data_IF_404028614419
#
_entry.id   IF_404028614419
#
_cell.length_a   1.000
_cell.length_b   1.000
_cell.length_c   1.000
_cell.angle_alpha   90.00
_cell.angle_beta   90.00
_cell.angle_gamma   90.00
#
_symmetry.space_group_name_H-M   'P 1'
#
loop_
_entity.id
_entity.type
_entity.pdbx_description
1 polymer ?
#
# COMPACT_ATOMS: atom_id res chain seq x y z
N UNK A 1 -22.18 49.08 -24.07
CA UNK A 1 -21.31 49.26 -23.47
C UNK A 1 -20.84 48.43 -22.18
N UNK A 2 -19.95 48.12 -21.69
CA UNK A 2 -19.31 47.51 -19.74
C UNK A 2 -20.25 46.64 -19.24
N UNK A 3 -19.67 45.37 -19.29
CA UNK A 3 -19.90 44.34 -18.79
C UNK A 3 -19.23 44.43 -17.85
N UNK A 4 -18.84 44.37 -16.51
CA UNK A 4 -17.94 44.35 -15.37
C UNK A 4 -18.45 44.72 -14.41
N UNK A 5 -18.55 44.00 -13.30
CA UNK A 5 -18.57 44.02 -11.71
C UNK A 5 -19.45 42.55 -11.22
N UNK A 6 -18.48 41.39 -11.01
CA UNK A 6 -18.44 40.33 -10.00
C UNK A 6 -17.04 39.77 -10.27
N UNK A 7 -16.26 40.05 -11.00
CA UNK A 7 -14.69 39.30 -10.68
C UNK A 7 -13.56 39.95 -9.80
N UNK A 8 -13.78 41.20 -9.60
CA UNK A 8 -13.44 41.77 -7.84
C UNK A 8 -13.33 41.10 -6.99
N UNK A 9 -14.29 40.67 -6.69
CA UNK A 9 -14.76 40.33 -5.19
C UNK A 9 -13.96 38.86 -4.79
N UNK A 10 -13.69 38.21 -5.80
CA UNK A 10 -12.42 36.91 -5.60
C UNK A 10 -11.21 36.74 -5.39
N UNK A 11 -11.03 38.61 -5.77
CA UNK A 11 -9.61 38.92 -5.00
C UNK A 11 -8.67 39.20 -4.44
N UNK A 12 -9.73 38.70 -3.16
CA UNK A 12 -9.55 39.51 -1.88
C UNK A 12 -9.32 38.41 -0.49
N UNK A 13 -9.47 37.92 -0.84
CA UNK A 13 -9.34 36.26 -0.30
C UNK A 13 -8.37 35.10 -0.83
N UNK A 14 -7.88 35.38 -1.29
CA UNK A 14 -6.88 34.40 -2.20
C UNK A 14 -5.27 34.75 -1.73
N UNK A 15 -4.70 35.72 -1.48
CA UNK A 15 -3.53 36.60 -0.69
C UNK A 15 -3.01 36.26 0.34
N UNK A 16 -3.67 35.46 0.84
CA UNK A 16 -3.29 35.19 2.66
C UNK A 16 -2.88 33.93 3.28
N UNK A 17 -2.43 33.21 2.32
CA UNK A 17 -2.20 31.53 2.45
C UNK A 17 -0.98 30.94 1.44
N UNK A 18 -0.07 32.05 0.91
CA UNK A 18 1.08 31.40 0.86
C UNK A 18 1.90 31.60 1.30
N UNK A 19 2.67 30.16 1.60
CA UNK A 19 4.21 30.64 2.49
C UNK A 19 3.81 29.72 3.78
N UNK A 20 3.59 28.75 4.25
CA UNK A 20 4.78 27.89 4.98
C UNK A 20 4.29 26.22 4.07
N UNK A 21 4.80 26.84 2.76
CA UNK A 21 5.59 25.22 1.48
C UNK A 21 6.92 25.61 1.90
N UNK A 22 7.64 24.75 2.65
CA UNK A 22 8.97 24.60 2.83
C UNK A 22 9.64 23.92 4.01
N UNK A 23 9.66 22.39 3.42
CA UNK A 23 10.62 21.18 3.99
C UNK A 23 9.94 20.10 4.26
N UNK A 24 9.39 19.27 3.15
CA UNK A 24 9.33 17.98 3.01
C UNK A 24 10.48 17.95 2.29
N UNK A 25 12.15 17.87 2.65
CA UNK A 25 12.53 17.12 1.81
C UNK A 25 12.74 15.02 2.06
N UNK A 26 12.00 14.98 0.65
CA UNK A 26 12.40 13.43 0.54
C UNK A 26 12.20 12.38 1.22
N UNK A 27 11.18 11.90 2.19
CA UNK A 27 10.77 11.15 2.46
C UNK A 27 10.01 10.12 1.66
N UNK A 28 11.02 9.15 1.34
CA UNK A 28 10.40 8.24 0.47
C UNK A 28 9.54 7.53 0.90
N UNK A 29 8.10 8.03 -0.30
CA UNK A 29 6.95 7.21 0.44
C UNK A 29 6.49 5.97 -0.46
N UNK A 30 7.10 4.76 0.43
CA UNK A 30 6.93 3.41 0.34
C UNK A 30 5.41 3.18 0.44
N UNK A 31 4.89 2.32 -0.72
CA UNK A 31 3.45 1.90 -0.04
C UNK A 31 3.64 0.61 0.59
N UNK A 32 2.57 0.29 1.38
CA UNK A 32 2.42 -0.55 2.02
C UNK A 32 0.94 -1.24 1.59
N UNK A 33 1.21 -2.57 1.31
CA UNK A 33 0.18 -3.43 1.10
C UNK A 33 -0.15 -4.61 1.75
N UNK A 34 -1.94 -4.35 1.79
CA UNK A 34 -2.14 -5.20 3.08
C UNK A 34 -3.01 -6.08 2.64
N UNK A 35 -3.43 -7.52 2.87
CA UNK A 35 -4.06 -8.52 2.72
C UNK A 35 -4.76 -8.97 3.70
N UNK A 36 -5.90 -9.97 3.84
CA UNK A 36 -6.27 -10.93 5.09
C UNK A 36 -5.27 -12.29 4.66
N UNK A 37 -4.53 -12.28 6.24
CA UNK A 37 -4.43 -13.86 6.67
C UNK A 37 -5.26 -14.86 6.79
N UNK A 38 -5.61 -15.79 5.77
CA UNK A 38 -6.22 -16.45 5.61
C UNK A 38 -6.08 -17.94 6.06
N UNK A 39 -7.32 -18.61 7.33
CA UNK A 39 -6.53 -19.55 7.67
C UNK A 39 -8.03 -20.82 6.84
N UNK A 40 -7.11 -21.61 6.34
CA UNK A 40 -8.71 -22.62 5.90
C UNK A 40 -8.53 -21.92 4.16
N UNK A 41 -10.16 -21.36 4.22
CA UNK A 41 -11.07 -21.00 3.37
C UNK A 41 -11.67 -19.37 3.63
N UNK A 42 -11.99 -19.52 4.85
CA UNK A 42 -12.41 -18.19 4.81
C UNK A 42 -12.11 -17.03 6.23
N UNK A 43 -11.31 -18.27 7.41
CA UNK A 43 -11.36 -17.60 8.35
C UNK A 43 -10.29 -16.58 8.25
N UNK A 44 -10.86 -15.27 8.73
CA UNK A 44 -9.67 -14.27 9.33
C UNK A 44 -8.80 -14.77 10.63
N UNK A 45 -7.48 -14.78 9.94
CA UNK A 45 -6.65 -15.11 11.45
C UNK A 45 -5.53 -14.12 11.27
N UNK A 46 -5.82 -13.21 10.44
CA UNK A 46 -4.77 -11.71 10.96
C UNK A 46 -4.89 -11.14 9.48
N UNK A 47 -3.60 -10.50 9.06
CA UNK A 47 -3.08 -9.53 8.15
C UNK A 47 -1.31 -9.99 7.77
N UNK A 48 -1.20 -9.94 6.01
CA UNK A 48 -0.06 -9.95 5.64
C UNK A 48 0.00 -8.38 4.85
N UNK A 49 1.23 -8.23 5.79
CA UNK A 49 1.75 -6.68 4.62
C UNK A 49 3.02 -6.90 3.98
N UNK A 50 3.08 -5.90 3.22
CA UNK A 50 4.20 -6.14 2.15
C UNK A 50 4.92 -4.30 1.80
N UNK A 51 5.83 -4.27 1.88
CA UNK A 51 6.54 -2.68 1.51
C UNK A 51 7.94 -2.75 1.39
N UNK A 52 8.18 -2.11 0.62
CA UNK A 52 9.38 -1.82 0.76
C UNK A 52 10.43 -0.61 1.21
N UNK A 53 11.33 -0.25 1.67
CA UNK A 53 12.14 1.04 1.72
C UNK A 53 13.12 1.63 0.90
N UNK A 54 13.41 0.98 -0.34
CA UNK A 54 14.24 0.75 -1.57
C UNK A 54 15.07 0.25 -1.23
N UNK A 55 15.68 -0.25 0.00
CA UNK A 55 16.68 -1.17 -0.46
C UNK A 55 16.14 -3.00 0.55
N UNK A 56 15.38 -3.07 1.17
CA UNK A 56 14.67 -3.83 1.91
C UNK A 56 13.21 -4.67 1.17
N UNK A 57 13.16 -5.34 1.01
CA UNK A 57 11.21 -5.76 1.09
C UNK A 57 11.42 -6.41 2.52
N UNK A 58 9.74 -5.53 3.21
CA UNK A 58 9.80 -6.52 4.10
C UNK A 58 7.93 -6.92 4.07
N UNK A 59 8.12 -7.94 4.67
CA UNK A 59 6.77 -8.88 4.74
C UNK A 59 6.63 -9.08 6.48
N UNK A 60 5.58 -8.55 6.67
CA UNK A 60 4.95 -8.62 8.19
C UNK A 60 3.43 -9.58 8.19
N UNK A 61 3.47 -10.39 9.21
CA UNK A 61 2.62 -11.30 9.37
C UNK A 61 1.69 -11.08 10.90
N UNK A 62 0.68 -10.32 10.80
CA UNK A 62 0.36 -9.83 12.16
C UNK A 62 -0.84 -11.41 12.48
N UNK A 63 -1.01 -11.85 13.12
CA UNK A 63 -2.50 -12.68 13.66
C UNK A 63 -3.14 -12.23 15.01
N UNK A 64 -4.81 -12.32 14.65
CA UNK A 64 -5.55 -12.04 15.75
C UNK A 64 -5.53 -12.66 16.89
N UNK A 65 -6.63 -12.41 17.88
CA UNK A 65 -6.19 -13.51 19.21
C UNK A 65 -6.76 -14.50 19.09
N UNK A 66 -5.67 -15.51 19.94
CA UNK A 66 -6.21 -17.39 19.53
C UNK A 66 -5.41 -17.68 18.33
N UNK A 67 -4.92 -16.72 17.26
CA UNK A 67 -4.09 -17.49 16.43
C UNK A 67 -2.51 -17.79 16.47
N UNK A 68 -1.95 -17.91 16.07
CA UNK A 68 -0.04 -18.84 16.23
C UNK A 68 0.23 -18.91 14.76
N UNK A 69 1.24 -18.21 14.56
CA UNK A 69 2.00 -19.02 13.43
C UNK A 69 3.14 -19.71 13.38
N UNK A 70 3.01 -21.38 13.19
CA UNK A 70 4.12 -22.12 14.06
C UNK A 70 5.00 -22.19 12.63
N UNK A 71 4.92 -21.51 11.58
CA UNK A 71 5.95 -21.86 10.48
C UNK A 71 5.63 -20.82 9.44
N UNK A 72 6.43 -20.41 8.74
CA UNK A 72 6.17 -19.61 7.56
C UNK A 72 6.92 -19.98 6.51
N UNK A 73 6.73 -19.77 5.36
CA UNK A 73 7.25 -20.00 4.13
C UNK A 73 6.79 -18.75 3.24
N UNK A 74 7.87 -18.21 2.89
CA UNK A 74 7.76 -16.85 1.66
C UNK A 74 8.61 -17.10 0.58
N UNK A 75 8.56 -16.92 -0.67
CA UNK A 75 8.64 -17.11 -2.29
C UNK A 75 8.74 -15.67 -2.26
N UNK A 76 9.58 -15.07 -2.93
CA UNK A 76 9.62 -13.45 -4.05
C UNK A 76 10.36 -13.57 -5.26
N UNK A 77 10.08 -13.36 -5.76
CA UNK A 77 10.27 -13.41 -7.16
C UNK A 77 9.97 -12.09 -8.07
N UNK A 78 10.90 -11.66 -8.77
CA UNK A 78 11.02 -10.19 -9.84
C UNK A 78 10.07 -10.60 -10.68
N UNK A 79 10.01 -12.02 -11.05
CA UNK A 79 9.30 -12.10 -12.46
C UNK A 79 8.13 -12.99 -11.88
N UNK A 80 6.90 -12.70 -12.07
CA UNK A 80 5.55 -13.33 -11.77
C UNK A 80 5.73 -14.74 -12.11
N UNK A 81 6.30 -14.87 -13.44
CA UNK A 81 6.46 -16.09 -14.11
C UNK A 81 7.29 -17.71 -13.90
N UNK A 82 8.36 -16.93 -12.58
CA UNK A 82 8.90 -18.25 -11.68
C UNK A 82 8.03 -18.74 -10.94
N UNK A 83 7.39 -17.97 -10.32
CA UNK A 83 6.54 -18.93 -9.29
C UNK A 83 5.68 -19.86 -9.94
N UNK A 84 5.74 -21.02 -9.03
CA UNK A 84 4.84 -22.53 -9.33
C UNK A 84 3.69 -22.40 -9.27
N UNK A 85 3.51 -22.03 -10.30
CA UNK A 85 2.03 -22.22 -11.33
C UNK A 85 1.34 -23.47 -11.68
N UNK A 86 0.08 -23.69 -11.56
CA UNK A 86 -0.80 -24.17 -11.94
C UNK A 86 -0.36 -24.12 -14.27
N UNK A 87 -1.17 -24.57 -15.13
CA UNK A 87 -1.26 -24.40 -16.40
C UNK A 87 -1.91 -23.26 -16.48
N UNK A 88 -3.27 -23.16 -15.56
CA UNK A 88 -4.21 -21.97 -15.48
C UNK A 88 -3.86 -20.82 -14.46
N UNK A 89 -2.56 -20.67 -14.02
CA UNK A 89 -2.46 -19.55 -13.66
C UNK A 89 -2.28 -19.28 -11.77
N UNK A 90 -3.01 -20.62 -11.93
CA UNK A 90 -3.09 -20.77 -10.10
C UNK A 90 -2.24 -21.00 -9.21
N UNK A 91 -1.38 -20.52 -8.30
CA UNK A 91 -0.25 -21.25 -7.30
C UNK A 91 -0.66 -22.83 -7.29
N UNK A 92 0.63 -23.34 -7.09
CA UNK A 92 0.47 -25.01 -7.47
C UNK A 92 0.27 -25.35 -5.55
N UNK A 93 -0.20 -26.28 -5.33
CA UNK A 93 -0.45 -27.29 -3.92
C UNK A 93 0.97 -27.17 -4.04
N UNK A 94 1.45 -26.93 -2.54
CA UNK A 94 2.98 -27.43 -2.29
C UNK A 94 2.92 -29.32 -1.94
N UNK A 95 3.62 -29.75 -2.11
CA UNK A 95 3.58 -31.19 -2.08
C UNK A 95 4.28 -31.72 -1.00
#
# INVERSE_FOLDING_TARGET
MKRTNRTMMMAAIAVASLFLLSGISGAAYYSKETVDLIAGQHSDAGDVSVWDDGTNLYVEFTTVEGWKITETHVDVQTDPANFPMTKKGNPQVGK
#
